data_IF_691014535713
#
_entry.id   IF_691014535713
#
_cell.length_a   1.000
_cell.length_b   1.000
_cell.length_c   1.000
_cell.angle_alpha   90.00
_cell.angle_beta   90.00
_cell.angle_gamma   90.00
#
_symmetry.space_group_name_H-M   'P 1'
#
loop_
_entity.id
_entity.type
_entity.pdbx_description
1 polymer ?
#
# COMPACT_ATOMS: atom_id res chain seq x y z
N UNK A 1 31.97 -31.97 5.37
CA UNK A 1 31.01 -32.04 4.14
C UNK A 1 29.82 -30.88 4.29
N UNK A 2 30.41 -29.70 3.86
CA UNK A 2 29.58 -28.07 3.79
C UNK A 2 29.51 -27.17 2.72
N UNK A 3 29.10 -28.17 2.19
CA UNK A 3 28.38 -27.05 0.46
C UNK A 3 27.51 -26.69 0.54
N UNK A 4 26.48 -27.23 0.97
CA UNK A 4 24.90 -26.75 0.75
C UNK A 4 24.54 -25.09 1.15
N UNK A 5 25.04 -25.00 2.22
CA UNK A 5 24.63 -23.29 2.76
C UNK A 5 24.86 -22.45 1.66
N UNK A 6 26.04 -22.39 0.75
CA UNK A 6 26.57 -21.06 0.22
C UNK A 6 26.05 -20.45 -1.16
N UNK A 7 25.05 -21.71 -1.56
CA UNK A 7 24.40 -21.56 -2.74
C UNK A 7 23.04 -21.07 -3.19
N UNK A 8 22.63 -20.86 -1.81
CA UNK A 8 21.19 -20.46 -1.29
C UNK A 8 21.33 -18.98 -1.11
N UNK A 9 22.65 -17.86 -0.56
CA UNK A 9 22.87 -16.66 -0.64
C UNK A 9 22.78 -15.52 -1.80
N UNK A 10 23.33 -16.11 -3.00
CA UNK A 10 23.81 -15.85 -4.22
C UNK A 10 22.47 -15.50 -5.16
N UNK A 11 22.04 -14.48 -5.41
CA UNK A 11 20.95 -14.14 -6.27
C UNK A 11 21.26 -14.41 -7.90
N UNK A 12 22.87 -14.16 -8.00
CA UNK A 12 23.07 -15.26 -9.22
C UNK A 12 22.56 -16.63 -9.78
N UNK A 13 22.63 -16.72 -8.18
CA UNK A 13 22.55 -18.80 -8.66
C UNK A 13 21.12 -19.21 -8.73
N UNK A 14 20.43 -18.62 -8.37
CA UNK A 14 18.42 -18.91 -8.33
C UNK A 14 18.31 -17.66 -9.86
N UNK A 15 19.22 -16.92 -10.22
CA UNK A 15 18.43 -15.33 -11.21
C UNK A 15 18.00 -16.75 -12.37
N UNK A 16 18.16 -17.65 -12.78
CA UNK A 16 17.33 -18.68 -13.93
C UNK A 16 16.35 -19.02 -13.40
N UNK A 17 15.64 -19.28 -12.06
CA UNK A 17 14.08 -19.65 -11.98
C UNK A 17 13.49 -18.80 -11.51
N UNK A 18 13.93 -17.28 -11.40
CA UNK A 18 13.33 -16.14 -11.32
C UNK A 18 12.18 -15.56 -12.02
N UNK A 19 11.07 -15.23 -11.92
CA UNK A 19 9.98 -14.23 -13.37
C UNK A 19 10.22 -13.37 -12.82
N UNK A 20 9.61 -11.79 -13.62
CA UNK A 20 9.31 -10.60 -13.16
C UNK A 20 8.21 -10.68 -11.91
N UNK A 21 7.32 -11.69 -12.30
CA UNK A 21 6.27 -11.19 -11.09
C UNK A 21 6.67 -11.89 -9.66
N UNK A 22 8.08 -12.73 -9.90
CA UNK A 22 8.77 -12.73 -8.47
C UNK A 22 9.24 -11.83 -7.80
N UNK A 23 9.97 -10.69 -9.18
CA UNK A 23 10.88 -9.50 -8.53
C UNK A 23 9.85 -8.07 -7.96
N UNK A 24 8.31 -8.58 -8.72
CA UNK A 24 7.75 -7.63 -8.18
C UNK A 24 7.14 -8.07 -6.06
N UNK A 25 6.78 -9.18 -6.69
CA UNK A 25 6.29 -9.96 -5.26
C UNK A 25 7.59 -9.80 -4.23
N UNK A 26 8.92 -9.47 -4.50
CA UNK A 26 9.92 -8.79 -3.59
C UNK A 26 9.97 -7.52 -3.60
N UNK A 27 9.81 -6.87 -4.07
CA UNK A 27 9.36 -5.14 -3.96
C UNK A 27 8.10 -4.55 -3.58
N UNK A 28 6.74 -5.48 -3.59
CA UNK A 28 6.16 -4.96 -2.55
C UNK A 28 6.01 -5.84 -1.30
N UNK A 29 6.87 -6.86 -1.31
CA UNK A 29 6.73 -7.40 0.16
C UNK A 29 8.23 -6.94 1.26
N UNK A 30 9.58 -5.93 0.63
CA UNK A 30 10.00 -5.26 0.83
C UNK A 30 9.77 -3.72 1.37
N UNK A 31 8.31 -3.21 0.55
CA UNK A 31 7.64 -2.06 1.10
C UNK A 31 6.86 -2.03 1.66
N UNK A 32 6.27 -2.91 1.75
CA UNK A 32 5.10 -3.26 2.54
C UNK A 32 5.03 -3.86 3.59
N UNK A 33 6.45 -4.56 4.07
CA UNK A 33 6.78 -5.63 4.86
C UNK A 33 5.77 -7.12 4.85
N UNK A 34 4.50 -7.22 4.77
CA UNK A 34 3.85 -8.32 4.72
C UNK A 34 2.35 -8.25 3.73
N UNK A 35 2.10 -8.86 3.38
CA UNK A 35 0.75 -9.42 2.76
C UNK A 35 0.24 -10.51 2.75
N UNK A 36 -0.98 -11.01 2.61
CA UNK A 36 -1.16 -12.13 2.49
C UNK A 36 -1.03 -12.82 1.81
N UNK A 37 -1.66 -14.33 1.41
CA UNK A 37 -1.57 -15.07 -0.37
C UNK A 37 -2.60 -14.38 -0.77
N UNK A 38 -3.96 -14.14 -0.28
CA UNK A 38 -4.75 -13.64 -0.73
C UNK A 38 -4.50 -12.67 -1.44
N UNK A 39 -3.93 -11.40 -0.94
CA UNK A 39 -3.71 -9.98 -1.66
C UNK A 39 -2.56 -10.28 -2.68
N UNK A 40 -1.44 -11.03 -2.44
CA UNK A 40 -0.82 -11.28 -3.07
C UNK A 40 -1.44 -12.33 -4.53
N UNK A 41 -2.31 -13.18 -4.27
CA UNK A 41 -3.21 -13.27 -5.70
C UNK A 41 -3.77 -12.45 -6.61
N UNK A 42 -4.59 -11.59 -5.56
CA UNK A 42 -5.14 -10.79 -6.21
C UNK A 42 -4.37 -9.82 -7.04
N UNK A 43 -3.49 -9.47 -6.81
CA UNK A 43 -2.48 -8.98 -7.23
C UNK A 43 -1.68 -9.64 -8.61
N UNK A 44 -1.27 -10.79 -8.61
CA UNK A 44 -0.17 -10.97 -9.64
C UNK A 44 -0.87 -12.59 -10.22
N UNK A 45 -1.87 -12.74 -9.72
CA UNK A 45 -2.13 -14.57 -9.99
C UNK A 45 -3.83 -14.23 -10.48
N UNK A 46 -4.46 -15.78 -11.52
CA UNK A 46 -5.51 -15.85 -11.60
C UNK A 46 -6.22 -16.65 -10.77
N UNK A 47 -5.26 -17.52 -9.90
CA UNK A 47 -6.27 -18.85 -9.09
C UNK A 47 -4.89 -18.55 -7.69
N UNK A 48 -5.69 -18.96 -6.77
CA UNK A 48 -5.18 -18.67 -5.82
C UNK A 48 -4.05 -20.15 -5.38
N UNK A 49 -4.33 -21.36 -5.77
CA UNK A 49 -3.76 -22.68 -5.80
C UNK A 49 -2.20 -21.64 -6.66
N UNK A 50 -2.35 -21.46 -7.61
CA UNK A 50 -1.33 -21.33 -8.46
C UNK A 50 -0.03 -20.11 -7.85
N UNK A 51 -1.27 -19.43 -7.22
CA UNK A 51 -0.24 -18.30 -5.93
C UNK A 51 0.56 -19.14 -5.10
N UNK A 52 0.03 -19.95 -4.45
CA UNK A 52 0.51 -20.88 -3.30
C UNK A 52 1.94 -21.21 -3.31
N UNK A 53 1.75 -22.41 -4.57
CA UNK A 53 2.31 -23.17 -5.24
C UNK A 53 4.29 -22.06 -5.88
N UNK A 54 4.13 -21.11 -5.81
CA UNK A 54 5.08 -20.46 -6.24
C UNK A 54 5.43 -20.26 -5.20
N UNK A 55 4.63 -19.36 -4.22
CA UNK A 55 5.32 -19.00 -3.10
C UNK A 55 6.18 -19.79 -2.08
N UNK A 56 5.68 -21.26 -2.18
CA UNK A 56 6.22 -21.99 -1.87
C UNK A 56 7.67 -22.58 -2.41
N UNK A 57 7.58 -22.61 -3.47
CA UNK A 57 8.84 -22.63 -4.29
C UNK A 57 9.86 -21.32 -4.41
N UNK A 58 8.99 -20.32 -4.22
CA UNK A 58 10.59 -18.92 -3.68
C UNK A 58 10.59 -19.09 -1.92
N UNK A 59 10.00 -19.77 -1.46
CA UNK A 59 10.55 -20.03 -0.02
C UNK A 59 11.92 -20.88 0.06
N UNK A 60 11.40 -21.54 -0.85
CA UNK A 60 12.39 -22.79 -1.04
C UNK A 60 13.99 -22.60 -1.66
N UNK A 61 14.16 -21.40 -2.24
CA UNK A 61 14.77 -20.31 -2.48
C UNK A 61 15.49 -19.81 -2.11
N UNK A 62 14.90 -19.57 -0.38
CA UNK A 62 15.10 -18.35 1.00
C UNK A 62 14.75 -17.06 -0.35
N UNK A 63 13.92 -16.78 -1.04
CA UNK A 63 13.90 -15.68 -1.93
C UNK A 63 12.15 -14.40 -1.08
N UNK A 64 11.38 -16.02 0.02
CA UNK A 64 10.03 -15.33 0.26
C UNK A 64 10.49 -16.18 1.82
N UNK A 65 9.91 -15.54 2.39
CA UNK A 65 9.60 -16.27 3.78
C UNK A 65 8.03 -16.26 4.58
N UNK A 66 7.45 -17.15 5.58
CA UNK A 66 5.81 -16.79 5.92
C UNK A 66 6.24 -17.35 6.90
N UNK A 67 4.84 -16.57 8.05
CA UNK A 67 4.25 -16.69 9.29
C UNK A 67 2.69 -16.88 9.17
N UNK A 68 2.08 -17.76 10.06
CA UNK A 68 0.50 -17.35 9.98
C UNK A 68 0.45 -17.55 11.73
N UNK A 69 -0.06 -15.97 11.84
CA UNK A 69 -0.26 -15.31 13.10
C UNK A 69 -1.82 -16.27 13.88
N UNK A 70 -1.58 -16.69 15.21
CA UNK A 70 -2.84 -17.08 15.73
C UNK A 70 -3.30 -15.94 16.82
N UNK A 71 -4.42 -15.84 16.64
CA UNK A 71 -5.14 -14.86 17.29
C UNK A 71 -6.24 -15.63 18.26
N UNK A 72 -6.89 -15.27 19.19
CA UNK A 72 -7.75 -15.87 20.16
C UNK A 72 -8.16 -17.30 19.42
N UNK A 73 -7.18 -17.69 19.42
CA UNK A 73 -7.34 -19.92 19.24
C UNK A 73 -7.70 -20.09 17.79
N UNK A 74 -7.53 -19.28 17.27
CA UNK A 74 -7.86 -18.74 15.50
C UNK A 74 -6.42 -18.56 14.62
N UNK A 75 -6.25 -19.42 13.84
CA UNK A 75 -5.06 -19.35 12.50
C UNK A 75 -5.36 -18.30 11.54
N UNK A 76 -4.86 -17.15 11.61
CA UNK A 76 -5.11 -16.22 10.54
C UNK A 76 -4.97 -16.46 9.24
N UNK A 77 -4.92 -15.76 8.25
CA UNK A 77 -4.63 -16.54 6.83
C UNK A 77 -3.01 -16.09 6.76
N UNK A 78 -2.11 -16.92 5.86
CA UNK A 78 -0.92 -16.94 5.81
C UNK A 78 -0.34 -15.56 5.16
N UNK A 79 0.62 -15.04 6.29
CA UNK A 79 1.78 -14.08 5.75
C UNK A 79 2.34 -13.99 5.13
N UNK A 80 3.10 -13.38 4.00
CA UNK A 80 4.43 -13.65 3.53
C UNK A 80 5.22 -12.62 3.74
N UNK A 81 6.46 -12.46 3.67
CA UNK A 81 7.75 -11.78 3.90
C UNK A 81 9.01 -12.19 3.20
N UNK A 82 9.13 -10.39 3.17
CA UNK A 82 10.68 -10.66 2.18
C UNK A 82 11.93 -11.47 2.40
N UNK A 83 12.13 -12.23 2.11
CA UNK A 83 13.30 -13.19 2.41
C UNK A 83 14.70 -12.39 2.00
N UNK A 84 15.98 -13.35 2.58
CA UNK A 84 16.91 -12.35 2.22
C UNK A 84 17.41 -12.00 0.78
N UNK A 85 17.11 -12.96 -0.21
CA UNK A 85 17.22 -12.81 -1.41
C UNK A 85 16.40 -11.22 -1.75
N UNK A 86 15.66 -11.69 -1.83
CA UNK A 86 14.36 -10.69 -2.34
C UNK A 86 14.77 -8.92 -1.78
N UNK A 87 15.31 -9.21 -0.41
CA UNK A 87 15.58 -7.87 0.30
C UNK A 87 17.01 -7.48 -0.58
N UNK A 88 17.71 -8.16 -0.92
CA UNK A 88 18.96 -8.00 -1.27
C UNK A 88 18.70 -7.22 -2.78
N UNK A 89 18.04 -8.01 -3.89
CA UNK A 89 17.60 -7.62 -4.78
C UNK A 89 17.10 -6.61 -4.72
N UNK A 90 16.12 -5.99 -4.24
CA UNK A 90 15.56 -4.62 -4.03
C UNK A 90 16.45 -3.84 -3.63
N UNK A 91 17.35 -3.67 -2.62
CA UNK A 91 18.38 -3.09 -2.24
C UNK A 91 19.17 -2.63 -2.96
N UNK A 92 20.23 -3.40 -4.37
CA UNK A 92 20.80 -3.25 -5.14
C UNK A 92 20.43 -2.85 -6.56
N UNK A 93 18.81 -2.90 -6.92
CA UNK A 93 18.13 -2.59 -7.33
C UNK A 93 18.06 -0.99 -7.41
N UNK A 94 17.61 -0.55 -6.71
CA UNK A 94 17.34 0.67 -6.12
C UNK A 94 18.71 1.61 -5.47
N UNK A 95 19.92 1.33 -6.01
CA UNK A 95 21.47 1.64 -5.84
C UNK A 95 21.68 1.58 -4.12
N UNK A 96 21.27 0.57 -3.52
CA UNK A 96 21.64 0.68 -2.69
C UNK A 96 22.67 -0.29 -1.52
N UNK A 97 22.74 -0.61 -0.25
CA UNK A 97 23.57 -1.30 0.52
C UNK A 97 22.35 -2.69 0.54
N UNK A 98 22.78 -3.99 0.16
CA UNK A 98 22.52 -5.14 0.64
C UNK A 98 22.11 -5.30 2.25
N UNK A 99 20.90 -5.77 2.64
CA UNK A 99 20.75 -5.69 4.41
C UNK A 99 21.71 -6.98 4.45
N UNK A 100 22.21 -6.79 5.95
CA UNK A 100 22.56 -8.21 6.30
C UNK A 100 21.61 -9.65 6.82
N UNK A 101 22.09 -10.61 6.84
CA UNK A 101 20.93 -11.96 7.33
C UNK A 101 20.43 -11.41 8.51
N UNK A 102 20.91 -11.17 9.30
CA UNK A 102 20.83 -10.40 11.06
C UNK A 102 19.55 -9.23 10.61
N UNK A 103 20.11 -8.11 10.03
CA UNK A 103 18.65 -7.01 9.55
C UNK A 103 17.46 -7.57 9.22
N UNK A 104 17.72 -8.89 8.56
CA UNK A 104 16.34 -9.36 7.28
C UNK A 104 15.94 -9.85 8.51
N UNK A 105 16.12 -10.70 9.40
CA UNK A 105 15.60 -11.74 10.92
C UNK A 105 14.84 -10.85 11.89
N UNK A 106 15.26 -9.56 12.10
CA UNK A 106 15.16 -8.90 13.00
C UNK A 106 13.69 -8.17 12.85
N UNK A 107 13.82 -7.40 10.93
CA UNK A 107 12.40 -7.34 10.27
C UNK A 107 11.58 -8.19 10.58
N UNK A 108 11.63 -9.43 10.12
CA UNK A 108 10.71 -10.55 10.25
C UNK A 108 10.36 -10.88 11.24
N UNK A 109 10.87 -10.86 12.54
CA UNK A 109 10.80 -10.61 13.84
C UNK A 109 9.38 -9.97 14.28
N UNK A 110 9.88 -8.49 14.07
CA UNK A 110 9.24 -6.81 14.33
C UNK A 110 8.14 -7.01 13.49
N UNK A 111 8.02 -7.98 12.43
CA UNK A 111 6.53 -7.73 11.77
C UNK A 111 5.67 -9.06 12.49
N UNK A 112 6.12 -10.28 13.02
CA UNK A 112 5.47 -11.29 13.88
C UNK A 112 5.15 -10.62 15.06
N UNK A 113 5.86 -9.85 15.71
CA UNK A 113 5.49 -9.70 17.35
C UNK A 113 4.80 -8.33 17.05
N UNK A 114 4.36 -7.18 15.96
CA UNK A 114 3.40 -6.28 15.24
C UNK A 114 2.26 -6.69 16.63
N UNK A 115 1.29 -5.99 17.27
CA UNK A 115 0.10 -5.29 17.82
C UNK A 115 -0.83 -4.72 16.84
N UNK A 116 -0.46 -4.12 15.49
CA UNK A 116 -1.27 -3.75 14.23
C UNK A 116 -1.15 -4.57 12.79
N UNK A 117 -1.20 -5.55 12.97
CA UNK A 117 -1.02 -6.55 11.74
C UNK A 117 -2.56 -6.57 11.14
N UNK A 118 -3.60 -6.51 11.88
CA UNK A 118 -4.84 -5.88 11.29
C UNK A 118 -5.05 -4.59 10.78
N UNK A 119 -4.18 -3.70 11.35
CA UNK A 119 -4.35 -2.77 10.60
C UNK A 119 -3.12 -2.76 9.07
N UNK A 120 -2.33 -3.00 9.41
CA UNK A 120 -1.47 -3.17 7.78
C UNK A 120 -2.35 -4.42 6.67
N UNK A 121 -3.08 -5.18 7.60
CA UNK A 121 -3.44 -5.55 6.50
C UNK A 121 -4.56 -5.07 5.65
N UNK A 122 -5.54 -4.54 6.62
CA UNK A 122 -7.14 -3.53 6.20
C UNK A 122 -6.09 -2.11 5.40
N UNK A 123 -5.03 -1.86 5.44
CA UNK A 123 -4.33 -0.70 4.77
C UNK A 123 -3.85 -1.65 3.15
N UNK A 124 -3.22 -2.24 3.06
CA UNK A 124 -3.01 -2.85 2.18
C UNK A 124 -3.98 -3.30 1.66
N UNK A 125 -5.06 -3.67 1.60
CA UNK A 125 -5.90 -4.34 1.13
C UNK A 125 -6.59 -3.06 0.10
N UNK A 126 -6.85 -1.95 0.65
CA UNK A 126 -7.77 -0.71 0.01
C UNK A 126 -6.35 -0.49 -1.64
N UNK A 127 -4.92 -0.89 -1.10
CA UNK A 127 -4.48 -1.19 -2.65
C UNK A 127 -4.39 -1.71 -3.53
N UNK A 128 -4.37 -3.09 -2.50
CA UNK A 128 -4.76 -4.15 -4.00
C UNK A 128 -5.97 -4.26 -4.40
N UNK A 129 -6.92 -3.44 -3.70
CA UNK A 129 -8.30 -3.73 -4.62
C UNK A 129 -8.23 -2.48 -5.41
N UNK A 130 -7.88 -1.67 -5.67
CA UNK A 130 -6.83 -0.88 -7.03
C UNK A 130 -6.20 -1.20 -8.18
N UNK A 131 -5.08 -1.96 -7.48
CA UNK A 131 -3.93 -2.92 -8.42
C UNK A 131 -5.68 -4.02 -8.85
N UNK A 132 -6.25 -4.60 -8.08
CA UNK A 132 -7.23 -5.63 -8.66
C UNK A 132 -7.73 -5.30 -10.10
N UNK A 133 -8.48 -3.87 -9.45
CA UNK A 133 -9.20 -2.75 -10.56
C UNK A 133 -8.71 -2.68 -11.90
N UNK A 134 -7.05 -2.21 -11.56
CA UNK A 134 -6.26 -1.82 -12.65
C UNK A 134 -5.82 -3.09 -13.49
N UNK A 135 -5.88 -4.14 -13.30
CA UNK A 135 -6.08 -5.77 -13.85
C UNK A 135 -7.32 -5.63 -14.79
N UNK A 136 -8.61 -5.06 -14.68
CA UNK A 136 -9.59 -5.33 -15.10
C UNK A 136 -9.96 -4.17 -16.36
N UNK A 137 -9.17 -3.10 -15.99
CA UNK A 137 -9.46 -2.01 -16.84
C UNK A 137 -8.41 -0.95 -17.26
N UNK A 138 -8.44 -1.34 -18.65
CA UNK A 138 -7.04 -1.13 -18.97
C UNK A 138 -6.51 0.68 -18.78
N UNK A 139 -7.64 1.35 -18.73
CA UNK A 139 -8.07 2.85 -18.40
C UNK A 139 -7.49 3.65 -16.98
N UNK A 140 -7.59 2.42 -16.13
CA UNK A 140 -6.77 2.57 -14.68
C UNK A 140 -6.30 1.46 -14.20
N UNK A 141 -4.88 2.38 -13.35
CA UNK A 141 -3.55 2.41 -12.93
C UNK A 141 -3.48 3.13 -11.71
N UNK A 142 -3.14 1.96 -10.59
CA UNK A 142 -2.14 2.39 -9.80
C UNK A 142 -1.12 2.65 -10.00
N UNK A 143 -0.85 4.08 -10.44
CA UNK A 143 0.72 4.61 -10.66
C UNK A 143 1.94 4.50 -9.45
N UNK A 144 1.56 4.42 -8.46
CA UNK A 144 2.40 4.55 -7.21
C UNK A 144 1.91 4.16 -5.90
N UNK A 145 2.56 3.35 -5.21
CA UNK A 145 2.07 3.07 -4.15
C UNK A 145 3.22 3.23 -2.90
N UNK A 146 2.97 3.66 -2.14
CA UNK A 146 4.06 4.05 -0.82
C UNK A 146 3.25 3.07 0.65
N UNK A 147 4.28 3.21 1.25
CA UNK A 147 3.72 2.38 2.99
C UNK A 147 4.12 3.66 3.48
N UNK A 148 3.25 3.58 4.83
CA UNK A 148 3.23 4.58 5.52
C UNK A 148 4.62 5.12 5.90
N UNK A 149 5.66 3.78 6.30
CA UNK A 149 6.60 4.59 6.68
C UNK A 149 7.90 5.03 5.44
N UNK A 150 7.66 4.86 4.18
CA UNK A 150 7.85 5.59 3.34
C UNK A 150 7.67 6.69 2.95
N UNK A 151 6.35 7.34 3.05
CA UNK A 151 5.37 8.07 3.02
C UNK A 151 5.84 9.28 3.68
N UNK A 152 5.95 8.88 5.22
CA UNK A 152 6.39 10.06 6.07
C UNK A 152 7.70 10.49 5.76
N UNK A 153 8.60 9.52 5.61
CA UNK A 153 10.29 9.90 5.08
C UNK A 153 10.16 10.91 3.83
N UNK A 154 9.09 10.94 2.70
CA UNK A 154 9.16 11.73 1.75
C UNK A 154 8.43 13.20 2.16
N UNK A 155 7.84 13.42 3.32
CA UNK A 155 7.45 14.67 3.74
C UNK A 155 8.00 14.61 4.74
N UNK A 156 9.45 14.30 4.87
CA UNK A 156 10.28 15.07 6.46
C UNK A 156 10.04 14.64 7.73
N UNK A 157 9.15 13.59 8.05
CA UNK A 157 8.16 12.84 8.90
C UNK A 157 6.32 13.74 9.34
N UNK A 158 6.38 15.24 8.49
CA UNK A 158 5.38 16.18 8.96
C UNK A 158 4.43 15.60 8.66
N UNK A 159 3.89 14.38 8.57
CA UNK A 159 2.21 13.53 8.24
C UNK A 159 3.08 12.32 8.56
N UNK A 160 2.18 11.43 8.89
CA UNK A 160 1.70 9.89 9.11
C UNK A 160 1.28 9.42 8.29
N UNK A 161 0.80 8.96 7.19
CA UNK A 161 -0.54 8.26 6.64
C UNK A 161 -0.11 6.95 6.90
N UNK A 162 -1.25 6.37 6.60
CA UNK A 162 -1.00 4.65 6.54
C UNK A 162 -0.53 4.41 5.18
N UNK A 163 -0.67 5.35 4.67
CA UNK A 163 -0.24 4.62 2.97
C UNK A 163 -0.37 6.29 2.12
N UNK A 164 -0.10 6.15 0.48
CA UNK A 164 -0.16 6.61 -0.01
C UNK A 164 -0.33 6.49 -1.29
N UNK A 165 -1.03 7.09 -2.77
CA UNK A 165 -0.99 6.31 -3.95
C UNK A 165 -1.46 7.88 -4.52
N UNK A 166 -1.06 6.91 -6.26
CA UNK A 166 -1.19 8.18 -7.12
C UNK A 166 -2.30 6.99 -8.08
N UNK A 167 -3.23 7.51 -8.17
CA UNK A 167 -4.27 6.89 -8.60
C UNK A 167 -4.77 7.47 -10.42
N UNK A 168 -4.68 6.89 -11.56
CA UNK A 168 -5.11 7.36 -12.58
C UNK A 168 -6.22 6.66 -13.30
N UNK A 169 -7.39 7.44 -13.82
CA UNK A 169 -8.38 7.04 -14.29
C UNK A 169 -8.99 7.52 -15.33
N UNK A 170 -9.40 7.16 -16.45
CA UNK A 170 -9.92 7.96 -17.54
C UNK A 170 -9.25 9.18 -18.15
N UNK A 171 -7.99 9.26 -17.90
CA UNK A 171 -7.58 10.83 -18.19
C UNK A 171 -6.99 11.67 -17.26
N UNK A 172 -7.69 11.14 -15.86
CA UNK A 172 -7.54 12.04 -14.56
C UNK A 172 -6.75 11.23 -13.68
N UNK A 173 -5.92 12.13 -12.93
CA UNK A 173 -4.89 11.66 -12.01
C UNK A 173 -5.16 12.29 -10.59
N UNK A 174 -5.45 11.43 -9.60
CA UNK A 174 -5.39 12.20 -7.88
C UNK A 174 -4.21 11.19 -7.41
N UNK A 175 -3.28 12.26 -7.02
CA UNK A 175 -2.33 11.74 -5.47
C UNK A 175 -2.86 11.97 -4.44
N UNK A 176 -2.92 10.93 -3.31
CA UNK A 176 -3.92 10.85 -1.93
C UNK A 176 -3.16 10.85 -0.90
N UNK A 177 -3.42 10.74 0.38
CA UNK A 177 -3.28 9.97 1.71
C UNK A 177 -4.12 9.57 1.97
N UNK A 178 -4.13 8.05 2.92
CA UNK A 178 -4.89 7.19 3.48
C UNK A 178 -4.45 7.14 4.96
N UNK A 179 -5.62 7.28 5.19
CA UNK A 179 -6.25 7.06 7.16
C UNK A 179 -7.17 5.42 7.02
N UNK A 180 -6.59 4.94 6.63
CA UNK A 180 -7.30 3.47 7.30
C UNK A 180 -8.00 3.27 8.83
N UNK A 181 -9.27 3.09 9.20
CA UNK A 181 -9.80 2.90 10.30
C UNK A 181 -10.11 1.68 10.47
N UNK A 182 -10.14 1.24 11.94
CA UNK A 182 -10.67 -0.21 12.20
C UNK A 182 -11.85 0.17 13.15
N UNK A 183 -12.26 1.20 13.62
CA UNK A 183 -13.20 1.33 14.82
C UNK A 183 -12.27 1.95 16.18
N UNK A 184 -11.12 1.37 16.53
CA UNK A 184 -10.11 1.69 17.42
C UNK A 184 -10.43 3.10 18.14
N UNK A 185 -10.20 3.75 17.47
CA UNK A 185 -10.08 5.57 17.86
C UNK A 185 -11.24 6.46 17.86
N UNK A 186 -11.24 6.98 18.99
CA UNK A 186 -12.50 8.24 19.17
C UNK A 186 -12.71 9.06 17.84
N UNK A 187 -13.91 9.50 17.52
CA UNK A 187 -13.82 10.20 16.56
C UNK A 187 -13.14 11.43 16.70
N UNK A 188 -12.86 12.00 17.90
CA UNK A 188 -11.65 12.90 17.79
C UNK A 188 -10.59 12.92 17.87
N UNK A 189 -10.09 11.67 17.93
CA UNK A 189 -8.19 11.51 17.35
C UNK A 189 -8.57 11.66 16.31
N UNK A 190 -9.73 10.72 15.34
CA UNK A 190 -9.99 10.83 13.79
C UNK A 190 -9.82 11.89 12.80
N UNK A 191 -10.42 12.71 13.78
CA UNK A 191 -10.67 14.37 13.17
C UNK A 191 -9.70 15.16 13.10
N UNK A 192 -8.67 14.82 14.76
CA UNK A 192 -7.41 15.39 14.34
C UNK A 192 -6.38 15.48 13.76
N UNK A 193 -6.44 14.24 12.89
CA UNK A 193 -5.52 13.54 12.09
C UNK A 193 -5.52 14.60 10.90
N UNK A 194 -6.49 15.48 10.43
CA UNK A 194 -6.46 15.86 9.41
C UNK A 194 -5.49 17.52 9.91
N UNK A 195 -5.28 18.34 10.96
CA UNK A 195 -4.15 18.86 11.10
C UNK A 195 -2.53 18.85 10.70
N UNK A 196 -2.53 17.84 10.70
CA UNK A 196 -0.71 17.46 9.77
C UNK A 196 -0.73 17.72 8.86
N UNK A 197 -1.86 17.33 8.14
CA UNK A 197 -1.88 17.51 6.71
C UNK A 197 -2.22 19.17 6.12
N UNK A 198 -3.09 20.23 6.92
CA UNK A 198 -3.16 21.11 6.71
C UNK A 198 -1.69 22.20 6.98
N UNK A 199 -0.92 21.66 8.31
CA UNK A 199 0.26 22.05 8.68
C UNK A 199 1.24 22.19 7.54
N UNK A 200 1.25 20.70 7.01
CA UNK A 200 2.08 20.43 5.73
C UNK A 200 1.81 21.69 4.29
N UNK A 201 0.26 21.60 4.12
CA UNK A 201 0.23 22.53 3.54
C UNK A 201 0.25 23.79 3.42
N UNK A 202 0.61 24.71 4.15
CA UNK A 202 0.81 25.84 4.90
C UNK A 202 2.43 26.35 4.70
N UNK A 203 2.95 25.23 4.62
CA UNK A 203 4.28 25.43 4.06
C UNK A 203 4.94 25.04 2.82
N UNK A 204 4.01 24.93 2.35
CA UNK A 204 3.94 24.63 0.72
C UNK A 204 3.86 23.36 -0.07
N UNK A 205 3.56 22.23 1.21
CA UNK A 205 2.78 21.13 0.67
C UNK A 205 1.53 20.86 -0.41
N UNK A 206 1.46 19.72 -0.89
CA UNK A 206 0.31 19.40 -1.79
C UNK A 206 -1.53 19.99 -0.69
N UNK A 207 -2.17 19.77 -1.50
CA UNK A 207 -3.38 19.67 -1.36
C UNK A 207 -4.30 18.48 -1.98
N UNK A 208 -3.76 17.29 -1.07
CA UNK A 208 -4.23 16.36 -1.68
C UNK A 208 -4.97 16.01 -1.17
N UNK A 209 -6.01 15.34 -1.44
CA UNK A 209 -7.18 14.61 -0.51
C UNK A 209 -6.86 13.71 0.59
N UNK A 210 -6.82 14.13 1.90
CA UNK A 210 -6.61 13.15 2.83
C UNK A 210 -7.98 11.98 2.94
N UNK A 211 -8.32 10.65 2.78
CA UNK A 211 -8.47 9.89 2.67
C UNK A 211 -8.98 8.50 4.02
N UNK A 212 -10.60 8.85 4.44
CA UNK A 212 -10.33 8.01 5.42
C UNK A 212 -11.41 6.93 4.60
N UNK A 213 -10.72 6.25 5.43
CA UNK A 213 -11.30 4.75 4.71
C UNK A 213 -11.92 3.59 5.80
N UNK A 214 -13.19 3.80 6.32
CA UNK A 214 -14.20 3.79 7.60
C UNK A 214 -14.99 2.02 7.65
N UNK A 215 -14.69 1.37 8.57
CA UNK A 215 -15.16 0.22 8.86
C UNK A 215 -16.90 0.12 8.65
N UNK A 216 -17.53 1.36 8.90
CA UNK A 216 -19.00 1.75 8.92
C UNK A 216 -19.96 2.73 8.18
N UNK A 217 -20.70 2.84 8.06
CA UNK A 217 -21.84 3.55 7.36
C UNK A 217 -21.98 4.92 8.49
N UNK A 218 -22.26 4.24 9.72
CA UNK A 218 -22.77 4.94 11.07
C UNK A 218 -21.24 5.60 11.38
N UNK A 219 -20.08 5.30 11.22
CA UNK A 219 -18.64 5.46 11.94
C UNK A 219 -18.49 7.08 10.93
N UNK A 220 -18.74 6.67 9.44
CA UNK A 220 -18.78 7.50 8.57
C UNK A 220 -19.03 8.56 8.83
N UNK A 221 -20.74 8.65 8.68
CA UNK A 221 -21.73 10.09 8.87
C UNK A 221 -21.14 10.67 10.46
N UNK A 222 -20.89 10.04 11.13
CA UNK A 222 -20.44 10.49 13.07
C UNK A 222 -18.95 11.44 12.71
N UNK A 223 -18.37 10.97 11.93
CA UNK A 223 -16.91 11.38 11.25
C UNK A 223 -17.29 13.21 10.37
N UNK A 224 -18.09 13.11 9.11
CA UNK A 224 -18.34 13.82 8.33
C UNK A 224 -18.82 15.03 9.45
N UNK A 225 -20.01 14.50 9.87
CA UNK A 225 -20.57 15.59 11.28
C UNK A 225 -19.88 16.71 11.99
N UNK A 226 -19.17 15.76 12.32
CA UNK A 226 -17.84 16.37 13.41
C UNK A 226 -16.86 16.78 12.57
N UNK A 227 -16.19 16.94 11.46
CA UNK A 227 -15.53 17.46 10.36
C UNK A 227 -16.34 18.95 10.25
N UNK A 228 -17.58 18.39 9.71
CA UNK A 228 -18.66 19.78 9.54
C UNK A 228 -18.92 20.79 10.59
N UNK A 229 -18.51 20.52 11.56
CA UNK A 229 -19.01 21.06 13.14
C UNK A 229 -17.32 22.08 13.30
N UNK A 230 -16.13 21.91 11.96
CA UNK A 230 -15.16 22.67 12.13
C UNK A 230 -15.39 24.09 11.02
N UNK A 231 -14.24 24.57 11.09
CA UNK A 231 -13.47 25.32 9.75
C UNK A 231 -13.30 24.20 8.67
N UNK A 232 -13.75 25.03 7.54
CA UNK A 232 -13.64 24.14 6.12
C UNK A 232 -12.30 23.77 6.07
N UNK A 233 -12.20 22.41 5.83
CA UNK A 233 -10.55 22.06 5.99
C UNK A 233 -9.52 22.94 4.78
N UNK A 234 -8.28 22.91 4.89
CA UNK A 234 -7.52 23.96 3.70
C UNK A 234 -7.27 22.87 2.91
N UNK A 235 -6.96 21.33 3.25
CA UNK A 235 -6.85 20.33 2.45
C UNK A 235 -8.45 19.89 1.93
N UNK A 236 -8.40 19.27 0.75
CA UNK A 236 -9.59 18.01 0.61
C UNK A 236 -9.69 16.86 1.68
N UNK A 237 -10.84 16.94 2.04
CA UNK A 237 -11.26 15.55 2.85
C UNK A 237 -11.91 14.68 2.51
N UNK A 238 -11.91 13.37 2.23
CA UNK A 238 -13.08 12.25 1.73
C UNK A 238 -13.10 11.26 2.71
N UNK A 239 -14.55 10.83 2.98
CA UNK A 239 -14.74 9.77 3.51
C UNK A 239 -15.36 8.88 2.81
N UNK A 240 -14.82 7.56 2.75
CA UNK A 240 -15.75 6.19 2.75
C UNK A 240 -15.91 5.32 3.17
N UNK A 241 -16.78 4.51 3.55
CA UNK A 241 -17.17 3.20 4.33
C UNK A 241 -16.82 1.81 3.27
N UNK A 242 -16.71 0.78 4.12
CA UNK A 242 -16.07 -0.41 3.20
C UNK A 242 -17.59 -1.27 2.80
N UNK A 243 -18.62 -1.20 3.65
CA UNK A 243 -19.95 -1.25 3.29
C UNK A 243 -20.24 -1.05 2.19
N UNK A 244 -20.43 0.03 1.66
CA UNK A 244 -20.49 1.07 0.68
C UNK A 244 -19.74 0.66 -1.08
N UNK A 245 -18.16 0.11 -0.59
CA UNK A 245 -17.58 -0.28 -1.59
C UNK A 245 -17.25 -1.21 -1.89
N UNK A 246 -17.93 -2.44 -1.29
CA UNK A 246 -18.09 -4.19 -1.62
C UNK A 246 -17.71 -4.49 -3.06
N UNK A 247 -19.30 -3.71 -3.57
CA UNK A 247 -19.52 -3.94 -5.53
C UNK A 247 -18.12 -3.42 -5.87
N UNK A 248 -18.57 -1.87 -5.90
CA UNK A 248 -17.41 -0.87 -6.94
C UNK A 248 -16.19 -0.73 -6.36
N UNK A 249 -15.87 -1.40 -5.12
CA UNK A 249 -14.06 -0.99 -4.65
C UNK A 249 -13.88 0.52 -4.31
N UNK A 250 -12.43 0.50 -3.99
CA UNK A 250 -12.36 2.04 -3.55
C UNK A 250 -12.08 3.34 -4.64
N UNK A 251 -12.21 2.50 -5.83
CA UNK A 251 -11.97 3.90 -7.18
C UNK A 251 -13.34 4.00 -7.26
N UNK A 252 -14.34 3.37 -6.98
CA UNK A 252 -15.74 3.50 -7.46
C UNK A 252 -16.41 4.94 -6.81
N UNK A 253 -17.55 5.19 -7.24
CA UNK A 253 -18.26 6.73 -6.70
C UNK A 253 -18.74 6.28 -4.81
N UNK A 254 -17.27 6.10 -3.94
CA UNK A 254 -18.14 5.74 -2.76
C UNK A 254 -17.28 6.44 -1.81
N UNK A 255 -16.84 8.21 -2.42
CA UNK A 255 -16.12 8.60 -1.77
C UNK A 255 -17.15 10.15 -1.47
N UNK A 256 -17.74 10.52 0.09
CA UNK A 256 -17.90 11.69 0.23
C UNK A 256 -17.02 12.93 0.67
N UNK A 257 -17.26 14.00 -0.44
CA UNK A 257 -16.16 15.08 0.14
C UNK A 257 -16.75 15.87 1.09
N UNK A 258 -15.84 16.20 2.54
CA UNK A 258 -16.60 16.80 3.26
C UNK A 258 -16.92 18.35 3.29
N UNK A 259 -17.32 18.91 3.26
CA UNK A 259 -18.03 20.55 3.02
C UNK A 259 -18.19 20.36 1.63
N UNK A 260 -18.54 19.53 0.58
CA UNK A 260 -19.00 18.85 -0.91
C UNK A 260 -20.74 19.03 -0.28
N UNK A 261 -21.20 18.67 -1.38
CA UNK A 261 -22.57 18.17 -2.32
C UNK A 261 -22.86 16.88 -1.40
N UNK A 262 -23.91 15.89 -1.28
CA UNK A 262 -24.27 14.75 -0.61
C UNK A 262 -24.02 13.88 -1.64
N UNK A 263 -23.79 14.01 -2.89
CA UNK A 263 -23.21 12.92 -3.74
C UNK A 263 -21.89 12.14 -3.97
N UNK A 264 -21.78 11.07 -3.78
CA UNK A 264 -20.44 10.39 -3.61
C UNK A 264 -19.92 10.28 -5.14
N UNK A 265 -18.49 10.70 -5.36
CA UNK A 265 -17.72 10.58 -6.70
C UNK A 265 -16.52 9.57 -6.45
N UNK A 266 -16.18 9.60 -7.68
CA UNK A 266 -15.13 8.50 -7.62
C UNK A 266 -13.82 8.46 -7.48
N UNK A 267 -12.90 7.96 -7.26
CA UNK A 267 -11.34 8.03 -6.10
C UNK A 267 -10.84 9.13 -7.18
N UNK A 268 -10.96 9.41 -8.52
CA UNK A 268 -10.07 9.75 -9.83
C UNK A 268 -10.87 11.20 -9.93
N UNK A 269 -11.97 11.57 -9.21
CA UNK A 269 -12.75 12.70 -9.36
C UNK A 269 -12.32 13.83 -8.13
N UNK A 270 -11.81 13.31 -7.52
CA UNK A 270 -11.10 13.70 -5.95
C UNK A 270 -10.26 15.30 -5.85
N UNK A 271 -10.66 16.21 -5.50
CA UNK A 271 -10.18 17.37 -5.62
C UNK A 271 -8.18 17.11 -5.14
N UNK A 272 -7.46 17.07 -6.35
CA UNK A 272 -5.95 16.92 -5.75
C UNK A 272 -5.06 17.98 -6.50
N UNK A 273 -4.45 18.73 -5.58
CA UNK A 273 -3.91 20.12 -6.29
C UNK A 273 -2.30 19.35 -5.47
N UNK A 274 -1.05 19.51 -6.72
CA UNK A 274 0.36 19.44 -6.19
C UNK A 274 0.32 20.48 -5.14
N UNK A 275 1.57 20.48 -4.81
CA UNK A 275 2.70 21.44 -3.99
C UNK A 275 3.18 21.90 -4.54
N UNK A 276 4.11 23.03 -3.97
CA UNK A 276 4.89 23.92 -4.84
C UNK A 276 6.04 22.96 -4.97
N UNK A 277 6.22 23.32 -6.36
CA UNK A 277 8.31 22.75 -6.74
C UNK A 277 9.21 22.61 -5.59
N UNK A 278 9.51 21.37 -4.54
CA UNK A 278 10.54 21.97 -3.82
C UNK A 278 10.90 20.72 -2.76
N UNK A 279 10.68 20.85 -1.55
CA UNK A 279 10.97 19.00 -0.79
C UNK A 279 9.68 18.49 0.14
N UNK A 280 8.70 19.63 -0.46
CA UNK A 280 7.37 18.79 0.65
C UNK A 280 6.11 18.10 -0.75
N UNK A 281 6.67 18.20 -1.47
CA UNK A 281 6.05 17.61 -2.95
C UNK A 281 7.06 16.52 -3.70
N UNK A 282 6.65 15.61 -3.60
CA UNK A 282 7.58 14.08 -4.47
C UNK A 282 7.34 14.22 -5.71
N UNK A 283 6.53 15.24 -6.36
CA UNK A 283 6.09 15.55 -7.67
C UNK A 283 5.38 13.60 -8.37
N UNK A 284 5.33 14.50 -9.89
CA UNK A 284 4.27 12.96 -10.46
C UNK A 284 5.04 12.01 -10.55
N UNK A 285 3.96 10.77 -10.17
CA UNK A 285 4.71 9.56 -10.14
C UNK A 285 5.30 9.11 -11.30
N UNK A 286 6.97 8.05 -11.16
CA UNK A 286 7.49 7.95 -12.35
C UNK A 286 7.49 6.20 -12.32
N UNK A 287 8.04 5.76 -13.72
CA UNK A 287 7.87 4.38 -14.03
C UNK A 287 7.85 3.55 -13.37
N UNK A 288 8.58 3.32 -12.37
CA UNK A 288 9.46 2.93 -11.22
C UNK A 288 9.00 2.44 -9.90
N UNK A 289 7.80 3.77 -10.16
CA UNK A 289 7.03 3.55 -8.56
C UNK A 289 5.63 2.99 -8.68
N UNK A 290 5.40 2.18 -10.37
CA UNK A 290 4.15 2.05 -10.70
C UNK A 290 4.50 0.10 -9.84
N UNK A 291 3.65 -0.01 -9.51
CA UNK A 291 3.54 -2.10 -8.55
C UNK A 291 4.00 -3.18 -9.23
N UNK A 292 3.32 -2.69 -10.24
CA UNK A 292 3.54 -3.50 -11.54
C UNK A 292 4.29 -3.05 -12.85
N UNK A 293 5.17 -2.01 -12.32
CA UNK A 293 6.24 -1.58 -13.62
C UNK A 293 7.08 -3.06 -14.34
N UNK A 294 7.67 -4.12 -13.65
CA UNK A 294 8.24 -5.02 -14.21
C UNK A 294 7.96 -5.89 -14.67
N UNK A 295 6.08 -5.82 -15.06
CA UNK A 295 5.68 -6.96 -15.44
C UNK A 295 5.27 -6.60 -17.17
N UNK A 296 5.04 -4.84 -17.29
CA UNK A 296 4.76 -4.25 -18.73
C UNK A 296 6.35 -4.28 -19.20
N UNK A 297 7.30 -4.41 -18.54
CA UNK A 297 8.37 -4.25 -19.26
C UNK A 297 8.75 -5.76 -19.58
N UNK A 298 7.97 -6.87 -19.79
CA UNK A 298 8.63 -8.05 -19.97
C UNK A 298 7.41 -7.85 -21.63
N UNK A 299 8.52 -8.78 -22.40
CA UNK A 299 8.07 -8.63 -23.80
C UNK A 299 6.95 -10.11 -23.77
N UNK A 300 7.01 -10.85 -23.54
CA UNK A 300 6.57 -12.09 -23.40
C UNK A 300 4.96 -11.69 -23.04
N UNK A 301 4.67 -10.77 -22.06
CA UNK A 301 3.09 -10.53 -21.59
C UNK A 301 2.11 -10.73 -22.37
N UNK A 302 2.66 -10.50 -23.35
CA UNK A 302 0.79 -11.04 -24.44
C UNK A 302 1.16 -11.59 -24.94
#
# INVERSE_FOLDING_TARGET
MTSGARLTESLRAVSWRLEPRDLVIASLLYEHRTLTTAQIAAILFTSDRTCRNRLAALRTLGFVDWFVPIRRGRRLPTHWLPGLLAARYVALRDGGRPPTTKAVREMQDRVVATSHLAHVDATNQFFVDLIALSRRRPDARLARWWSGPRTAAAFGRRVHPDGHGVWRDAGRQVAFFLETDLGNETQSVLAAKVAPYERLRLVGGPAWPVLFWLPTPAREANLVARLASTAPPVVPVATANRRYATDVGPAGPVWTVVGGGADRVGLADLPSVAGAVGTFDPGPPTADQDPLYLLDQDPAAE
#
